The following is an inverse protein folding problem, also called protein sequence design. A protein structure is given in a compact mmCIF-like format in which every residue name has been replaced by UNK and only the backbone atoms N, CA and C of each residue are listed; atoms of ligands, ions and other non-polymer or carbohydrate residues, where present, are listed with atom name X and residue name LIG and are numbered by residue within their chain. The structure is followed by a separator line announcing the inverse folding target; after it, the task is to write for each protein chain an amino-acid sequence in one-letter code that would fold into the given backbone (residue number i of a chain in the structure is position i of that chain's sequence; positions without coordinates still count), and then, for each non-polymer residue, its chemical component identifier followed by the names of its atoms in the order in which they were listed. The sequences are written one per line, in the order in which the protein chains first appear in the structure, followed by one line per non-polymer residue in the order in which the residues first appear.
data_IF_323450945943
#
_entry.id   IF_323450945943
#
_cell.length_a   1.000
_cell.length_b   1.000
_cell.length_c   1.000
_cell.angle_alpha   90.00
_cell.angle_beta   90.00
_cell.angle_gamma   90.00
#
_symmetry.space_group_name_H-M   'P 1'
#
loop_
_entity.id
_entity.type
_entity.pdbx_description
1 polymer ?
#
# COMPACT_ATOMS: atom_id res chain seq x y z
N UNK A 1 23.30 16.05 23.64
CA UNK A 1 23.05 15.41 22.18
C UNK A 1 24.36 15.14 21.49
N UNK A 2 23.79 14.07 20.76
CA UNK A 2 24.52 13.38 19.76
C UNK A 2 25.49 14.60 18.60
N UNK A 3 26.40 14.34 18.13
CA UNK A 3 27.20 14.53 17.24
C UNK A 3 27.31 14.13 16.18
N UNK A 4 26.70 14.91 15.21
CA UNK A 4 26.18 14.74 13.80
C UNK A 4 27.86 14.51 12.69
N UNK A 5 28.17 15.25 12.98
CA UNK A 5 29.47 15.77 12.15
C UNK A 5 30.23 14.53 11.62
N UNK A 6 30.37 13.31 12.45
CA UNK A 6 30.78 12.47 11.68
C UNK A 6 30.13 11.65 10.38
N UNK A 7 28.56 12.08 10.25
CA UNK A 7 27.80 11.14 9.74
C UNK A 7 27.67 11.83 8.67
N UNK A 8 27.60 13.38 8.79
CA UNK A 8 27.42 14.75 7.66
C UNK A 8 28.71 14.70 6.51
N UNK A 9 29.96 13.91 7.35
CA UNK A 9 31.09 14.53 6.51
C UNK A 9 31.41 13.00 5.08
N UNK A 10 30.90 11.82 5.58
CA UNK A 10 30.33 10.89 5.27
C UNK A 10 29.55 10.58 4.07
N UNK A 11 28.44 11.07 4.19
CA UNK A 11 27.11 11.36 3.29
C UNK A 11 27.42 11.90 2.22
N UNK A 12 26.55 10.98 0.94
CA UNK A 12 25.98 11.61 -0.23
C UNK A 12 24.82 12.95 -0.17
N UNK A 13 24.13 12.03 0.86
CA UNK A 13 23.04 12.56 0.98
C UNK A 13 23.21 14.26 2.27
N UNK A 14 22.14 14.44 2.66
CA UNK A 14 22.05 15.42 3.68
C UNK A 14 21.66 14.53 4.91
N UNK A 15 21.82 15.51 6.25
CA UNK A 15 21.08 15.51 7.24
C UNK A 15 20.75 16.66 7.44
N UNK A 16 19.22 17.19 7.86
CA UNK A 16 18.15 18.12 8.26
C UNK A 16 17.57 18.16 9.71
N UNK A 17 17.72 18.86 10.38
CA UNK A 17 18.00 19.01 11.98
C UNK A 17 16.80 20.59 12.04
N UNK A 18 15.70 20.52 12.73
CA UNK A 18 14.93 21.89 13.22
C UNK A 18 15.19 23.16 13.53
N UNK A 19 16.31 22.73 13.68
CA UNK A 19 17.71 24.11 14.40
C UNK A 19 18.60 24.44 13.51
N UNK A 20 18.89 23.83 12.41
CA UNK A 20 19.33 24.66 11.43
C UNK A 20 19.11 24.54 10.05
N UNK A 21 17.96 23.90 9.72
CA UNK A 21 17.01 24.25 8.73
C UNK A 21 15.80 23.81 8.77
N UNK A 22 15.13 24.81 9.43
CA UNK A 22 13.91 24.48 9.64
C UNK A 22 12.60 24.61 8.83
N UNK A 23 13.19 25.24 7.83
CA UNK A 23 11.97 25.15 6.18
C UNK A 23 11.91 23.74 5.39
N UNK A 24 13.34 23.25 5.54
CA UNK A 24 13.29 21.60 5.06
C UNK A 24 13.00 21.08 6.12
N UNK A 25 13.31 20.85 7.47
CA UNK A 25 12.84 20.37 8.19
C UNK A 25 10.96 20.30 8.20
N UNK A 26 10.26 21.49 8.30
CA UNK A 26 8.90 21.49 8.12
C UNK A 26 8.76 20.92 6.83
N UNK A 27 9.37 20.78 5.55
CA UNK A 27 8.91 20.22 4.46
C UNK A 27 8.96 19.00 4.43
N UNK A 28 9.65 18.34 5.11
CA UNK A 28 9.77 17.27 5.05
C UNK A 28 8.67 16.22 5.98
N UNK A 29 8.40 17.36 7.37
CA UNK A 29 6.49 16.92 8.03
C UNK A 29 5.75 17.00 7.27
N UNK A 30 5.65 17.96 6.32
CA UNK A 30 4.60 18.25 5.98
C UNK A 30 4.12 17.01 4.46
N UNK A 31 5.49 17.02 4.00
CA UNK A 31 5.58 15.62 2.89
C UNK A 31 4.22 14.25 3.18
N UNK A 32 4.55 14.01 4.78
CA UNK A 32 3.61 13.24 5.19
C UNK A 32 2.23 12.87 4.90
N UNK A 33 1.66 12.11 4.26
CA UNK A 33 0.06 11.71 3.64
C UNK A 33 -0.74 11.83 4.83
N UNK A 34 -0.69 11.15 5.95
CA UNK A 34 -1.93 11.60 7.10
C UNK A 34 -1.43 12.78 7.54
N UNK A 35 -1.75 13.71 8.03
CA UNK A 35 -1.64 15.20 8.99
C UNK A 35 -1.86 14.70 10.23
N UNK A 36 -2.39 13.58 10.74
CA UNK A 36 -2.83 13.69 12.23
C UNK A 36 -0.86 13.08 13.01
N UNK A 37 -0.11 12.26 12.00
CA UNK A 37 1.02 12.45 12.14
C UNK A 37 2.34 13.68 12.22
N UNK A 38 2.02 14.54 11.82
CA UNK A 38 2.52 16.27 11.44
C UNK A 38 3.08 16.21 12.89
N UNK A 39 2.21 16.46 14.15
CA UNK A 39 3.00 17.13 15.40
C UNK A 39 4.20 16.40 15.92
N UNK A 40 4.61 15.36 15.36
CA UNK A 40 5.25 14.35 15.81
C UNK A 40 6.81 15.22 15.19
N UNK A 41 7.77 14.71 16.23
CA UNK A 41 8.82 15.98 15.80
C UNK A 41 10.38 14.57 16.04
N UNK A 42 11.29 14.57 14.90
CA UNK A 42 12.04 13.39 15.08
C UNK A 42 13.13 14.09 15.21
N UNK A 43 14.20 13.99 15.76
CA UNK A 43 15.50 14.54 16.03
C UNK A 43 16.52 15.30 15.03
N UNK A 44 16.25 13.91 13.84
CA UNK A 44 16.94 14.79 12.17
C UNK A 44 15.70 13.82 11.22
N UNK A 45 16.20 13.92 9.48
CA UNK A 45 15.76 13.86 9.14
C UNK A 45 17.08 13.54 8.30
N UNK A 46 17.27 12.00 7.73
CA UNK A 46 18.97 11.88 7.13
C UNK A 46 18.52 11.44 5.42
N UNK A 47 18.51 12.27 4.37
CA UNK A 47 18.22 11.91 3.07
C UNK A 47 19.40 10.90 2.84
N UNK A 48 18.96 9.75 2.38
CA UNK A 48 20.07 8.91 1.51
C UNK A 48 19.92 9.05 0.18
N UNK A 49 20.82 8.76 -0.51
CA UNK A 49 20.91 9.08 -1.96
C UNK A 49 21.38 7.58 -2.86
N UNK A 50 22.46 7.13 -1.40
CA UNK A 50 23.39 5.69 -1.78
C UNK A 50 23.00 4.69 -0.93
N UNK A 51 23.68 3.33 -0.91
CA UNK A 51 23.07 2.70 0.10
C UNK A 51 24.43 2.13 0.64
N UNK A 52 25.50 3.48 0.49
CA UNK A 52 26.42 3.72 1.69
C UNK A 52 25.78 4.27 2.43
N UNK A 53 25.24 5.32 1.83
CA UNK A 53 24.33 6.35 2.73
C UNK A 53 23.79 5.83 3.78
N UNK A 54 22.79 4.75 3.85
CA UNK A 54 22.14 3.90 4.28
C UNK A 54 23.09 3.01 5.60
N UNK A 55 23.58 2.46 5.00
CA UNK A 55 24.57 1.61 5.88
C UNK A 55 25.77 2.89 6.93
N UNK A 56 26.29 3.71 6.44
CA UNK A 56 26.91 4.20 7.65
C UNK A 56 25.58 5.23 8.55
N UNK A 57 24.44 5.25 7.58
CA UNK A 57 23.11 5.93 8.99
C UNK A 57 22.68 4.51 9.55
N UNK A 58 22.62 3.70 9.60
CA UNK A 58 22.56 2.77 10.29
C UNK A 58 23.37 2.54 11.97
N UNK A 59 24.73 2.62 11.00
CA UNK A 59 25.47 2.21 11.63
C UNK A 59 25.93 3.49 13.12
N UNK A 60 25.62 4.53 12.42
CA UNK A 60 25.82 5.72 13.26
C UNK A 60 24.63 5.65 14.30
N UNK A 61 23.35 5.22 13.86
CA UNK A 61 22.30 4.91 14.77
C UNK A 61 22.40 4.26 15.89
N UNK A 62 22.79 3.01 15.58
CA UNK A 62 23.38 2.00 16.55
C UNK A 62 24.59 1.90 17.72
N UNK A 63 25.45 2.38 16.89
CA UNK A 63 26.94 3.10 17.86
C UNK A 63 26.27 4.07 18.76
N UNK A 64 25.40 4.91 18.79
CA UNK A 64 24.90 5.86 19.49
C UNK A 64 23.82 6.09 20.56
N UNK A 65 22.74 4.53 20.12
CA UNK A 65 22.00 3.98 20.68
C UNK A 65 20.29 4.90 20.46
N UNK A 66 20.62 5.25 18.69
CA UNK A 66 19.61 6.48 18.74
C UNK A 66 18.57 5.83 18.27
N UNK A 67 17.42 6.17 18.34
CA UNK A 67 16.12 5.59 17.84
C UNK A 67 15.95 5.55 16.20
N UNK A 68 15.10 4.65 15.40
CA UNK A 68 15.51 5.02 13.72
C UNK A 68 13.84 4.66 13.08
N UNK A 69 13.55 5.56 12.26
CA UNK A 69 12.33 4.53 11.24
C UNK A 69 13.16 5.04 10.11
N UNK A 70 12.30 4.31 9.26
CA UNK A 70 12.37 4.63 7.62
C UNK A 70 10.96 5.24 7.22
N UNK A 71 11.85 5.80 6.01
CA UNK A 71 10.32 5.92 4.73
C UNK A 71 11.05 6.63 3.81
N UNK A 72 10.40 6.19 2.72
CA UNK A 72 10.24 6.50 1.25
C UNK A 72 8.69 7.92 0.55
N UNK A 73 7.73 7.43 0.43
CA UNK A 73 6.88 8.17 0.07
C UNK A 73 6.06 8.66 1.04
N UNK A 74 6.50 8.42 2.66
CA UNK A 74 5.60 8.93 3.80
C UNK A 74 4.14 8.80 3.60
N UNK A 75 3.63 7.35 3.23
CA UNK A 75 2.49 7.29 3.00
C UNK A 75 1.76 6.55 4.68
N UNK A 76 2.72 5.94 5.33
CA UNK A 76 1.97 4.99 6.58
C UNK A 76 2.79 6.13 7.72
N UNK A 77 1.84 5.87 8.70
CA UNK A 77 1.73 6.50 10.14
C UNK A 77 3.06 5.90 10.64
N UNK A 78 4.17 5.34 10.36
CA UNK A 78 4.69 4.99 10.79
C UNK A 78 6.32 5.60 9.71
N UNK A 79 5.80 6.85 9.37
CA UNK A 79 7.23 7.53 8.44
C UNK A 79 7.53 8.62 8.86
N UNK A 80 7.35 8.46 10.33
CA UNK A 80 8.22 9.08 11.25
C UNK A 80 7.97 9.16 12.95
N UNK A 81 8.98 9.39 13.90
CA UNK A 81 8.69 8.80 15.41
C UNK A 81 9.16 9.97 15.90
N UNK A 82 9.08 10.53 17.03
CA UNK A 82 9.34 11.31 17.93
C UNK A 82 10.70 11.08 18.52
N UNK A 83 11.86 11.83 18.83
CA UNK A 83 13.35 11.80 18.76
C UNK A 83 14.16 10.67 18.32
N UNK A 84 13.08 9.97 17.24
CA UNK A 84 14.07 9.51 16.43
C UNK A 84 14.57 9.89 15.14
N UNK A 85 15.68 9.42 14.25
CA UNK A 85 16.08 9.43 13.44
C UNK A 85 15.33 9.16 11.81
N UNK A 86 14.87 9.66 10.86
CA UNK A 86 14.24 9.57 9.87
C UNK A 86 15.04 8.91 8.80
N UNK A 87 15.55 7.78 8.44
CA UNK A 87 15.88 7.53 6.91
C UNK A 87 14.86 7.61 6.02
N UNK A 88 15.18 8.38 4.97
CA UNK A 88 14.20 8.85 4.30
C UNK A 88 15.23 8.69 2.83
N UNK A 89 14.72 7.75 2.23
CA UNK A 89 15.02 6.53 1.10
C UNK A 89 14.30 7.30 -0.44
N UNK A 90 14.00 8.61 -0.34
CA UNK A 90 12.97 9.11 -1.17
C UNK A 90 13.96 9.68 -2.55
N UNK A 91 15.01 9.72 -2.43
CA UNK A 91 15.92 10.18 -3.48
C UNK A 91 16.85 9.02 -3.97
N UNK A 92 16.58 7.59 -3.35
CA UNK A 92 17.12 6.30 -3.85
C UNK A 92 15.60 5.94 -4.90
N UNK A 93 15.52 6.48 -6.31
CA UNK A 93 13.93 6.37 -7.16
C UNK A 93 14.01 5.96 -8.18
N UNK A 94 15.62 5.37 -8.75
CA UNK A 94 15.91 5.17 -9.66
C UNK A 94 15.14 3.67 -10.38
N UNK A 95 14.73 3.85 -11.48
CA UNK A 95 13.96 2.27 -12.42
C UNK A 95 14.50 2.37 -13.64
N UNK A 96 15.03 0.59 -13.63
CA UNK A 96 15.86 0.04 -14.65
C UNK A 96 14.90 -0.89 -15.46
N UNK A 97 14.58 -0.74 -16.43
CA UNK A 97 13.77 -1.81 -17.43
C UNK A 97 14.44 -3.13 -18.48
N UNK A 98 14.67 -4.07 -18.06
CA UNK A 98 15.28 -5.05 -19.15
C UNK A 98 14.18 -5.68 -19.91
N UNK A 99 13.73 -4.94 -20.72
CA UNK A 99 12.84 -5.38 -21.66
C UNK A 99 12.59 -7.24 -22.33
N UNK A 100 14.08 -7.32 -22.64
CA UNK A 100 14.75 -8.65 -23.14
C UNK A 100 14.36 -9.74 -22.11
N UNK A 101 14.47 -9.74 -20.75
CA UNK A 101 14.55 -10.48 -19.29
C UNK A 101 13.03 -10.22 -19.14
N UNK A 102 12.25 -9.04 -19.45
CA UNK A 102 10.81 -8.90 -19.15
C UNK A 102 11.65 -8.84 -16.80
N UNK A 103 12.20 -7.96 -16.64
CA UNK A 103 12.35 -7.64 -15.28
C UNK A 103 12.41 -6.20 -15.00
N UNK A 104 12.38 -5.39 -14.34
CA UNK A 104 12.43 -4.14 -13.61
C UNK A 104 13.13 -4.00 -12.36
N UNK A 105 14.39 -3.21 -12.10
CA UNK A 105 15.34 -2.84 -11.26
C UNK A 105 14.75 -1.90 -10.62
N UNK A 106 14.57 -1.43 -9.09
CA UNK A 106 13.94 -0.06 -8.66
C UNK A 106 14.08 0.08 -7.24
N UNK A 107 15.21 1.19 -7.10
CA UNK A 107 15.47 2.00 -5.45
C UNK A 107 14.55 1.91 -4.64
N UNK A 108 13.98 1.40 -3.50
CA UNK A 108 13.14 1.68 -2.61
C UNK A 108 12.40 3.15 -2.47
N UNK A 109 13.22 4.09 -2.98
CA UNK A 109 12.31 5.50 -2.68
C UNK A 109 11.42 5.79 -4.11
N UNK A 110 11.35 5.07 -4.60
CA UNK A 110 10.22 4.96 -5.92
C UNK A 110 9.46 4.94 -5.79
N UNK A 111 7.87 5.56 -6.32
CA UNK A 111 6.71 5.46 -6.20
C UNK A 111 5.99 4.70 -7.69
N UNK A 112 4.80 4.23 -6.66
CA UNK A 112 4.29 3.48 -8.37
C UNK A 112 4.42 4.14 -9.25
N UNK A 113 4.07 5.11 -9.64
CA UNK A 113 4.21 5.67 -10.89
C UNK A 113 5.27 5.82 -11.63
N UNK A 114 6.51 6.11 -10.72
CA UNK A 114 7.95 6.44 -11.29
C UNK A 114 7.71 4.84 -12.48
N UNK A 115 7.66 3.47 -11.78
CA UNK A 115 7.55 2.41 -13.00
C UNK A 115 6.51 2.11 -13.32
N UNK A 116 5.12 2.41 -13.33
CA UNK A 116 4.21 2.46 -14.40
C UNK A 116 4.50 2.75 -15.92
N UNK A 117 5.40 4.32 -15.61
CA UNK A 117 5.84 5.49 -16.46
C UNK A 117 6.85 5.17 -17.13
N UNK A 118 7.97 3.65 -16.44
CA UNK A 118 8.81 3.18 -17.85
C UNK A 118 8.37 1.73 -18.23
N UNK A 119 7.46 1.05 -17.42
CA UNK A 119 7.65 -0.01 -18.24
C UNK A 119 5.99 -0.41 -19.33
N UNK A 120 5.10 0.47 -18.84
CA UNK A 120 4.37 0.75 -19.85
C UNK A 120 4.26 1.13 -21.42
N UNK A 121 5.46 2.13 -21.82
CA UNK A 121 6.08 1.98 -22.79
C UNK A 121 6.83 1.07 -24.02
N UNK A 122 6.63 0.20 -22.78
CA UNK A 122 7.30 -1.32 -23.70
C UNK A 122 6.35 -2.06 -23.34
N UNK A 123 5.18 -1.93 -23.15
CA UNK A 123 3.53 -3.12 -23.31
C UNK A 123 3.74 -3.57 -21.99
N UNK A 124 4.79 -3.49 -20.87
CA UNK A 124 5.39 -3.91 -20.32
C UNK A 124 4.19 -3.53 -18.91
N UNK A 125 3.92 -4.71 -17.87
CA UNK A 125 4.11 -4.01 -16.41
C UNK A 125 3.86 -4.87 -15.10
N UNK A 126 3.99 -5.00 -14.16
CA UNK A 126 3.76 -5.78 -12.87
C UNK A 126 2.53 -5.37 -11.61
N UNK A 127 2.58 -5.85 -10.95
CA UNK A 127 0.75 -5.52 -10.17
C UNK A 127 1.68 -4.55 -9.32
N UNK A 128 1.39 -3.22 -8.86
CA UNK A 128 0.99 -2.26 -8.25
C UNK A 128 -0.01 -1.32 -7.83
N UNK A 129 -0.27 -0.85 -6.53
CA UNK A 129 -1.49 -0.56 -5.89
C UNK A 129 -2.05 0.40 -6.44
N UNK A 130 -3.16 0.44 -6.71
CA UNK A 130 -4.17 1.74 -7.20
C UNK A 130 -3.86 3.32 -7.02
N UNK A 131 -3.03 3.85 -5.85
CA UNK A 131 -2.90 4.69 -5.68
C UNK A 131 -1.40 5.11 -6.35
N UNK A 132 -1.46 6.01 -7.34
CA UNK A 132 -0.14 6.09 -7.72
C UNK A 132 1.21 6.83 -7.40
N UNK A 133 1.08 7.43 -6.24
CA UNK A 133 1.91 8.21 -5.33
C UNK A 133 2.01 7.56 -3.77
N UNK A 134 2.09 6.00 -4.25
CA UNK A 134 2.29 5.30 -2.94
C UNK A 134 3.76 5.00 -3.26
N UNK A 135 4.69 4.67 -2.01
CA UNK A 135 6.09 3.98 -2.45
C UNK A 135 6.29 2.68 -2.43
N UNK A 136 7.12 2.04 -3.69
CA UNK A 136 7.30 0.81 -3.63
C UNK A 136 7.69 0.00 -2.66
N UNK A 137 8.53 0.02 -2.21
CA UNK A 137 9.33 -0.70 -1.19
C UNK A 137 8.09 -1.00 -0.02
N UNK A 138 7.59 0.16 0.75
CA UNK A 138 6.54 -0.01 1.78
C UNK A 138 5.33 -1.08 1.76
N UNK A 139 4.98 -0.58 0.28
CA UNK A 139 3.81 -1.38 -0.38
C UNK A 139 3.91 -2.62 -0.73
N UNK A 140 4.85 -3.00 -1.41
CA UNK A 140 5.27 -4.75 -1.12
C UNK A 140 5.96 -5.49 -0.50
N UNK A 141 6.68 -4.83 1.10
CA UNK A 141 6.98 -5.18 2.32
C UNK A 141 5.98 -5.62 2.90
N UNK A 142 4.61 -5.42 2.55
CA UNK A 142 3.13 -5.71 3.16
C UNK A 142 2.43 -6.35 2.33
N UNK A 143 3.22 -7.19 0.97
CA UNK A 143 2.43 -8.01 0.17
C UNK A 143 1.83 -6.98 -0.84
N UNK A 144 0.79 -6.07 -0.83
CA UNK A 144 0.29 -5.43 -2.04
C UNK A 144 -0.86 -5.51 -3.00
N UNK A 145 -1.76 -4.76 -2.82
CA UNK A 145 -2.76 -5.50 -3.91
C UNK A 145 -3.29 -4.55 -4.76
N UNK A 146 -3.46 -4.41 -6.11
CA UNK A 146 -4.07 -3.28 -6.56
C UNK A 146 -4.52 -3.72 -8.18
N UNK A 147 -4.88 -3.39 -9.74
CA UNK A 147 -6.10 -3.72 -10.57
C UNK A 147 -5.46 -4.88 -10.86
N UNK A 148 -4.07 -4.78 -11.19
CA UNK A 148 -3.25 -6.28 -12.09
C UNK A 148 -3.67 -7.61 -10.92
N UNK A 149 -3.51 -7.36 -9.68
CA UNK A 149 -3.57 -8.19 -8.62
C UNK A 149 -4.12 -9.79 -8.96
N UNK A 150 -5.51 -9.55 -9.65
CA UNK A 150 -6.21 -10.82 -10.03
C UNK A 150 -5.86 -11.93 -10.96
N UNK A 151 -4.69 -10.72 -12.06
CA UNK A 151 -3.96 -11.63 -13.37
C UNK A 151 -3.06 -12.35 -12.72
N UNK A 152 -2.12 -11.34 -11.65
CA UNK A 152 -0.79 -11.70 -11.93
C UNK A 152 -0.05 -12.32 -10.14
N UNK A 153 -1.08 -12.15 -9.69
CA UNK A 153 -0.91 -12.01 -8.01
C UNK A 153 -0.51 -10.75 -7.18
N UNK A 154 -0.35 -10.85 -6.08
CA UNK A 154 0.06 -9.60 -4.87
C UNK A 154 1.34 -8.90 -5.48
N UNK A 155 2.12 -7.25 -5.56
CA UNK A 155 2.91 -6.86 -5.82
C UNK A 155 4.69 -7.91 -5.32
N UNK A 156 4.25 -8.17 -3.89
CA UNK A 156 5.12 -8.84 -3.16
C UNK A 156 5.47 -10.22 -4.28
N UNK A 157 4.48 -10.95 -4.43
CA UNK A 157 4.84 -12.45 -5.14
C UNK A 157 5.72 -12.10 -6.80
N UNK A 158 5.82 -11.15 -7.05
CA UNK A 158 6.43 -10.44 -8.02
C UNK A 158 7.59 -10.27 -7.68
N UNK A 159 7.43 -9.60 -6.81
CA UNK A 159 9.69 -9.25 -6.32
C UNK A 159 10.27 -10.19 -6.32
N UNK A 160 11.14 -10.50 -7.41
CA UNK A 160 12.32 -11.68 -7.07
C UNK A 160 13.32 -11.11 -6.28
N UNK A 161 13.97 -9.89 -6.19
CA UNK A 161 14.90 -9.91 -5.38
C UNK A 161 14.93 -8.72 -4.60
N UNK A 162 14.86 -8.38 -3.16
CA UNK A 162 15.43 -7.23 -2.50
C UNK A 162 17.02 -7.42 -2.44
N UNK A 163 17.23 -5.86 -1.98
CA UNK A 163 18.31 -5.85 -1.45
C UNK A 163 17.94 -4.50 -0.15
N UNK A 164 18.98 -4.85 0.75
CA UNK A 164 18.47 -4.49 2.38
C UNK A 164 19.80 -4.34 2.84
N UNK A 165 19.97 -3.22 3.99
CA UNK A 165 20.85 -2.84 4.68
C UNK A 165 20.56 -3.40 6.33
N UNK A 166 21.31 -4.40 6.93
CA UNK A 166 20.60 -5.32 8.16
C UNK A 166 20.89 -4.37 9.36
N UNK A 167 20.42 -4.33 10.87
CA UNK A 167 20.85 -3.79 11.88
C UNK A 167 22.09 -3.66 12.10
N UNK A 168 22.98 -4.85 11.26
CA UNK A 168 24.87 -4.26 11.77
C UNK A 168 25.09 -3.83 10.50
N UNK A 169 24.42 -3.37 9.55
CA UNK A 169 24.71 -2.55 8.07
C UNK A 169 25.51 -2.96 7.46
N UNK A 170 24.84 -4.40 7.29
CA UNK A 170 25.86 -5.51 6.02
C UNK A 170 24.48 -5.24 5.27
N UNK A 171 25.21 -4.95 3.73
CA UNK A 171 24.12 -5.36 2.77
C UNK A 171 24.51 -6.75 1.95
N UNK A 172 23.02 -7.28 2.45
CA UNK A 172 22.62 -8.51 1.73
C UNK A 172 21.91 -8.21 0.63
N UNK A 173 21.56 -9.80 -0.03
CA UNK A 173 20.49 -9.73 -0.81
C UNK A 173 19.46 -10.98 -0.45
N UNK A 174 18.20 -11.05 -0.48
CA UNK A 174 17.58 -12.18 -0.87
C UNK A 174 16.94 -12.44 -2.07
N UNK A 175 16.57 -13.71 -2.21
CA UNK A 175 15.91 -14.04 -3.54
C UNK A 175 15.75 -15.30 -3.27
N UNK A 176 14.99 -16.37 -4.11
CA UNK A 176 14.39 -17.67 -4.25
C UNK A 176 16.09 -18.43 -3.96
N UNK A 177 17.33 -17.99 -4.94
CA UNK A 177 18.63 -18.65 -4.50
C UNK A 177 19.55 -17.83 -3.66
N UNK A 178 19.24 -17.33 -2.92
CA UNK A 178 19.82 -16.33 -2.14
C UNK A 178 19.44 -15.79 -0.92
N UNK A 179 19.29 -16.46 0.38
CA UNK A 179 18.99 -16.45 1.52
C UNK A 179 16.84 -16.72 1.52
N UNK A 180 16.81 -17.57 0.87
CA UNK A 180 15.62 -17.84 0.54
C UNK A 180 14.19 -17.72 1.43
N UNK A 181 15.05 -18.15 3.31
CA UNK A 181 13.84 -17.99 4.17
C UNK A 181 13.86 -15.99 4.62
N UNK A 182 15.00 -15.59 4.50
CA UNK A 182 14.20 -14.14 4.10
C UNK A 182 14.03 -13.55 3.02
N UNK A 183 13.93 -14.05 2.06
CA UNK A 183 13.20 -14.11 1.05
C UNK A 183 11.69 -14.59 1.33
N UNK A 184 11.40 -14.86 2.01
CA UNK A 184 10.05 -15.67 1.92
C UNK A 184 9.44 -14.58 3.38
N UNK A 185 10.19 -14.25 3.88
CA UNK A 185 9.71 -13.34 5.31
C UNK A 185 9.35 -11.53 4.67
N UNK A 186 10.51 -11.21 3.65
CA UNK A 186 9.78 -10.22 3.16
C UNK A 186 9.10 -9.92 2.22
N UNK A 187 8.24 -10.79 1.76
CA UNK A 187 7.12 -10.79 0.92
C UNK A 187 5.96 -11.16 1.89
N UNK A 188 5.64 -10.00 3.37
CA UNK A 188 4.31 -9.68 4.07
C UNK A 188 4.97 -9.15 5.62
N UNK A 189 6.43 -9.32 6.06
CA UNK A 189 6.77 -8.88 7.08
C UNK A 189 8.33 -8.25 7.01
N UNK A 190 8.66 -7.50 5.76
CA UNK A 190 9.96 -7.29 5.38
C UNK A 190 10.46 -6.04 6.42
N UNK A 191 9.66 -5.18 6.91
CA UNK A 191 9.75 -3.97 7.65
C UNK A 191 11.19 -4.31 8.93
N UNK A 192 10.71 -5.63 9.31
CA UNK A 192 11.24 -6.10 10.77
C UNK A 192 12.73 -6.32 10.38
N UNK A 193 13.19 -6.83 9.11
CA UNK A 193 14.73 -7.30 8.98
C UNK A 193 15.88 -6.47 8.69
N UNK A 194 15.34 -5.08 8.23
CA UNK A 194 16.37 -4.05 7.33
C UNK A 194 15.99 -2.82 6.79
N UNK A 195 16.98 -2.43 6.25
CA UNK A 195 15.99 -1.29 5.16
C UNK A 195 16.31 -1.37 3.72
N UNK A 196 15.37 -1.55 3.10
CA UNK A 196 15.36 -1.72 1.30
C UNK A 196 16.24 -0.98 1.03
N UNK A 197 17.12 -1.41 0.33
CA UNK A 197 17.74 0.14 -0.82
C UNK A 197 16.97 -0.39 -2.03
N UNK A 198 17.09 -1.68 -2.84
CA UNK A 198 16.30 -2.21 -4.16
C UNK A 198 15.61 -3.43 -4.18
N UNK A 199 14.32 -3.20 -5.31
CA UNK A 199 14.06 -4.46 -5.46
C UNK A 199 13.82 -4.49 -6.92
N UNK A 200 13.91 -5.66 -7.37
CA UNK A 200 13.33 -6.20 -8.85
C UNK A 200 12.52 -7.41 -9.02
N UNK A 201 11.43 -6.67 -9.87
CA UNK A 201 10.46 -7.78 -10.26
C UNK A 201 9.88 -7.93 -11.59
N UNK A 202 9.39 -8.93 -11.67
CA UNK A 202 8.74 -9.75 -13.00
C UNK A 202 7.97 -8.79 -14.01
N UNK A 203 7.93 -8.57 -14.95
CA UNK A 203 7.08 -7.61 -16.01
C UNK A 203 5.92 -9.16 -16.62
N UNK A 204 5.13 -8.13 -17.24
CA UNK A 204 4.56 -9.34 -17.96
C UNK A 204 3.68 -8.53 -19.04
N UNK A 205 3.70 -8.78 -20.35
CA UNK A 205 2.50 -8.50 -21.21
C UNK A 205 1.83 -8.18 -21.14
N UNK A 206 1.45 -6.65 -21.85
CA UNK A 206 -0.34 -5.82 -21.43
C UNK A 206 -0.62 -5.44 -23.23
N UNK A 207 -1.56 -5.34 -23.10
CA UNK A 207 -2.01 -4.48 -24.19
C UNK A 207 -1.91 -2.96 -24.39
N UNK A 208 -1.19 -2.40 -25.03
CA UNK A 208 -0.87 -1.13 -25.48
C UNK A 208 -2.16 -0.19 -25.02
N UNK A 209 -3.34 -0.28 -24.82
CA UNK A 209 -4.59 -0.06 -24.55
C UNK A 209 -5.41 -0.88 -23.72
N UNK A 210 -6.03 -0.64 -22.28
CA UNK A 210 -6.21 -1.51 -21.60
C UNK A 210 -8.17 -0.86 -21.63
N UNK A 211 -9.20 -1.63 -21.20
CA UNK A 211 -10.79 -1.19 -21.17
C UNK A 211 -10.82 -0.61 -19.92
N UNK A 212 -10.70 0.77 -19.25
CA UNK A 212 -10.22 1.41 -17.67
C UNK A 212 -11.49 2.44 -17.75
N UNK A 213 -11.71 2.93 -16.57
CA UNK A 213 -12.60 4.08 -16.16
C UNK A 213 -13.57 3.77 -15.49
N UNK A 214 -14.90 4.88 -14.79
CA UNK A 214 -15.42 4.95 -13.72
C UNK A 214 -17.02 4.80 -14.62
N UNK A 215 -17.73 4.28 -13.66
CA UNK A 215 -18.87 4.08 -13.62
C UNK A 215 -20.08 4.39 -12.82
N UNK A 216 -20.62 5.78 -13.00
CA UNK A 216 -20.92 6.74 -11.89
C UNK A 216 -22.55 5.89 -11.53
N UNK A 217 -23.28 5.77 -10.37
CA UNK A 217 -24.68 5.29 -9.88
C UNK A 217 -25.14 6.73 -8.53
N UNK A 218 -26.37 6.50 -9.14
CA UNK A 218 -27.24 7.22 -8.11
C UNK A 218 -27.33 6.25 -6.25
N UNK A 219 -26.98 7.43 -5.81
CA UNK A 219 -26.73 6.29 -4.09
C UNK A 219 -28.06 5.43 -4.05
N UNK A 220 -29.51 6.27 -4.55
CA UNK A 220 -30.80 4.78 -4.37
C UNK A 220 -30.58 4.09 -5.19
N UNK A 221 -29.60 3.82 -6.06
CA UNK A 221 -29.46 2.46 -6.57
C UNK A 221 -28.26 1.98 -6.23
N UNK A 222 -27.19 2.47 -5.62
CA UNK A 222 -25.64 1.61 -5.58
C UNK A 222 -25.53 1.07 -4.96
N UNK A 223 -26.30 0.67 -3.60
CA UNK A 223 -26.35 -0.65 -3.10
C UNK A 223 -26.67 -1.82 -4.00
N UNK A 224 -27.98 -1.67 -4.90
CA UNK A 224 -28.36 -3.03 -5.92
C UNK A 224 -27.24 -3.02 -6.43
N UNK A 225 -26.69 -1.89 -7.08
CA UNK A 225 -25.76 -1.81 -8.08
C UNK A 225 -24.07 -2.64 -8.28
N UNK A 226 -23.94 -2.56 -6.58
CA UNK A 226 -22.70 -3.15 -6.39
C UNK A 226 -22.79 -4.51 -5.64
N UNK A 227 -23.94 -5.04 -5.49
CA UNK A 227 -24.44 -6.41 -5.38
C UNK A 227 -24.05 -7.27 -6.77
N UNK A 228 -24.77 -6.24 -7.40
CA UNK A 228 -24.96 -6.93 -9.15
C UNK A 228 -23.68 -6.82 -9.93
N UNK A 229 -22.77 -5.80 -9.36
CA UNK A 229 -21.24 -6.13 -9.80
C UNK A 229 -20.45 -7.16 -9.46
N UNK A 230 -20.58 -7.45 -7.80
CA UNK A 230 -20.30 -8.53 -7.22
C UNK A 230 -20.66 -10.07 -7.88
N UNK A 231 -21.98 -10.04 -8.20
CA UNK A 231 -22.34 -11.14 -8.93
C UNK A 231 -21.66 -11.49 -10.40
N UNK A 232 -21.55 -10.43 -10.92
CA UNK A 232 -20.99 -10.28 -12.30
C UNK A 232 -19.56 -10.78 -12.11
N UNK A 233 -18.50 -10.29 -11.31
CA UNK A 233 -17.52 -10.17 -11.58
C UNK A 233 -17.19 -11.81 -10.71
N UNK A 234 -17.89 -12.20 -9.76
CA UNK A 234 -17.96 -13.70 -9.55
C UNK A 234 -18.30 -14.57 -10.68
N UNK A 235 -19.53 -14.47 -11.40
CA UNK A 235 -20.38 -15.24 -12.51
C UNK A 235 -18.73 -15.39 -13.79
N UNK A 236 -18.40 -14.21 -14.29
CA UNK A 236 -17.25 -14.16 -15.17
C UNK A 236 -16.11 -15.29 -15.14
N UNK A 237 -15.67 -15.07 -13.59
CA UNK A 237 -14.14 -15.87 -13.39
C UNK A 237 -12.93 -15.57 -14.13
N UNK A 238 -13.21 -14.43 -15.10
CA UNK A 238 -12.19 -13.61 -15.78
C UNK A 238 -11.11 -13.14 -14.72
N UNK A 239 -10.06 -13.44 -14.67
CA UNK A 239 -8.79 -12.69 -14.05
C UNK A 239 -8.01 -11.40 -14.21
N UNK A 240 -8.77 -10.98 -15.56
CA UNK A 240 -8.22 -9.94 -16.35
C UNK A 240 -9.29 -8.77 -16.20
N UNK A 241 -10.69 -9.44 -15.31
CA UNK A 241 -11.07 -8.13 -15.14
C UNK A 241 -10.58 -7.96 -13.24
N UNK A 242 -10.96 -6.61 -13.10
CA UNK A 242 -10.54 -5.91 -11.72
C UNK A 242 -11.44 -4.88 -11.48
N UNK A 243 -12.66 -5.01 -10.71
CA UNK A 243 -13.26 -3.99 -10.32
C UNK A 243 -13.42 -3.22 -8.90
N UNK A 244 -13.40 -1.92 -8.73
CA UNK A 244 -13.58 -0.91 -7.61
C UNK A 244 -14.36 -0.79 -7.42
N UNK A 245 -15.42 -1.01 -6.58
CA UNK A 245 -17.05 -0.24 -5.85
C UNK A 245 -16.20 0.60 -5.00
N UNK A 246 -16.86 1.89 -4.82
CA UNK A 246 -16.52 2.90 -4.10
C UNK A 246 -17.48 3.91 -3.62
N UNK A 247 -17.50 4.77 -2.90
CA UNK A 247 -18.47 5.30 -2.12
C UNK A 247 -17.39 6.41 -1.79
N UNK A 248 -17.12 7.27 -2.09
CA UNK A 248 -16.62 9.10 -2.25
C UNK A 248 -17.11 10.13 -1.85
N UNK A 249 -16.75 10.45 -0.87
CA UNK A 249 -17.96 11.67 0.29
C UNK A 249 -17.05 13.16 -0.53
N UNK A 250 -17.76 13.81 -1.23
CA UNK A 250 -17.80 15.27 -2.10
C UNK A 250 -18.48 16.13 -0.84
N UNK A 251 -18.50 17.54 -0.86
CA UNK A 251 -18.86 18.52 0.44
C UNK A 251 -20.23 18.47 -0.02
N UNK A 252 -20.88 18.21 -1.39
CA UNK A 252 -22.29 17.94 -1.70
C UNK A 252 -23.05 16.69 -1.32
N UNK A 253 -22.11 15.37 -0.80
CA UNK A 253 -22.89 14.54 -0.19
C UNK A 253 -22.24 13.45 -0.75
N UNK A 254 -22.15 11.79 -0.21
CA UNK A 254 -21.35 10.91 -1.12
C UNK A 254 -21.96 10.76 -2.67
N UNK A 255 -20.71 9.83 -3.19
CA UNK A 255 -20.98 9.54 -4.57
C UNK A 255 -20.41 8.10 -4.83
N UNK A 256 -21.38 7.35 -5.45
CA UNK A 256 -21.25 5.53 -5.75
C UNK A 256 -20.38 5.63 -6.74
N UNK A 257 -19.40 4.68 -6.90
CA UNK A 257 -18.64 4.91 -8.45
C UNK A 257 -18.29 3.28 -8.53
N UNK A 258 -17.91 2.83 -9.61
CA UNK A 258 -17.60 1.26 -10.09
C UNK A 258 -16.12 1.90 -10.73
N UNK A 259 -15.04 1.88 -10.36
CA UNK A 259 -13.73 1.77 -10.83
C UNK A 259 -13.64 0.34 -11.87
N UNK A 260 -13.85 0.33 -13.25
CA UNK A 260 -13.54 -0.91 -14.18
C UNK A 260 -11.77 -0.92 -14.72
N UNK A 261 -11.52 -2.06 -14.93
CA UNK A 261 -10.52 -2.17 -15.91
C UNK A 261 -10.64 -3.79 -16.29
N UNK A 262 -10.45 -3.88 -17.75
CA UNK A 262 -10.09 -4.82 -17.84
C UNK A 262 -8.55 -5.17 -18.87
N UNK A 263 -7.84 -6.00 -18.81
CA UNK A 263 -6.43 -6.03 -19.92
C UNK A 263 -6.34 -7.35 -20.13
N UNK A 264 -7.45 -6.99 -21.38
CA UNK A 264 -7.82 -7.82 -22.94
C UNK A 264 -7.79 -6.99 -23.88
N UNK A 265 -8.41 -7.44 -25.31
CA UNK A 265 -8.65 -7.08 -26.17
C UNK A 265 -9.90 -6.15 -26.03
N UNK A 266 -9.78 -4.88 -27.01
CA UNK A 266 -10.75 -3.96 -26.96
C UNK A 266 -12.07 -4.52 -26.98
N UNK A 267 -11.85 -5.71 -27.60
CA UNK A 267 -13.56 -6.51 -28.26
C UNK A 267 -13.64 -6.99 -26.86
N UNK A 268 -13.52 -8.18 -26.68
CA UNK A 268 -13.65 -8.53 -25.17
C UNK A 268 -14.26 -7.60 -23.59
N UNK A 269 -13.20 -6.40 -23.69
CA UNK A 269 -13.52 -5.67 -22.52
C UNK A 269 -15.08 -4.88 -22.82
N UNK A 270 -15.18 -4.27 -24.37
CA UNK A 270 -16.40 -3.54 -24.52
C UNK A 270 -17.44 -4.54 -24.45
N UNK A 271 -17.18 -6.03 -25.00
CA UNK A 271 -18.43 -6.75 -24.58
C UNK A 271 -18.81 -7.06 -22.86
N UNK A 272 -17.55 -7.03 -22.21
CA UNK A 272 -18.01 -6.77 -20.18
C UNK A 272 -18.48 -5.42 -20.19
N UNK A 273 -18.26 -4.62 -20.68
CA UNK A 273 -18.43 -3.20 -20.33
C UNK A 273 -20.08 -3.19 -20.44
N UNK A 274 -20.18 -3.29 -21.74
CA UNK A 274 -21.60 -3.65 -22.66
C UNK A 274 -22.62 -4.41 -21.48
N UNK A 275 -22.09 -5.61 -21.26
CA UNK A 275 -23.11 -6.41 -20.50
C UNK A 275 -23.39 -6.18 -18.88
N UNK A 276 -22.26 -5.36 -18.37
CA UNK A 276 -22.59 -4.65 -17.09
C UNK A 276 -23.41 -3.39 -16.52
N UNK A 277 -22.91 -2.43 -17.93
CA UNK A 277 -24.03 -1.42 -17.80
C UNK A 277 -25.28 -1.77 -18.49
N UNK A 278 -25.47 -3.19 -19.23
CA UNK A 278 -26.80 -3.11 -19.44
C UNK A 278 -27.66 -3.62 -17.88
N UNK A 279 -26.94 -4.47 -17.31
CA UNK A 279 -27.02 -4.47 -15.76
C UNK A 279 -27.45 -3.67 -14.50
N UNK A 280 -26.55 -3.02 -14.74
CA UNK A 280 -26.34 -1.78 -13.65
C UNK A 280 -27.07 -0.69 -13.80
N UNK A 281 -26.82 -0.11 -15.27
CA UNK A 281 -27.97 1.22 -15.65
C UNK A 281 -26.96 2.55 -14.96
N UNK A 282 -25.70 2.49 -15.07
CA UNK A 282 -25.24 3.72 -14.37
C UNK A 282 -25.69 4.92 -15.27
N UNK A 283 -25.21 5.87 -14.26
CA UNK A 283 -25.92 7.64 -14.87
C UNK A 283 -24.93 8.17 -15.64
N UNK A 284 -23.41 7.40 -15.19
CA UNK A 284 -22.48 8.62 -16.15
C UNK A 284 -21.67 6.81 -16.58
N UNK A 285 -21.47 7.01 -17.59
CA UNK A 285 -19.92 5.78 -18.21
C UNK A 285 -18.36 7.05 -18.51
N UNK A 286 -17.79 6.25 -17.51
CA UNK A 286 -16.53 7.14 -18.16
C UNK A 286 -15.10 5.56 -18.92
N UNK A 287 -15.66 4.73 -18.94
CA UNK A 287 -14.81 3.94 -19.50
C UNK A 287 -14.60 3.76 -20.82
N UNK A 288 -13.19 3.79 -21.43
CA UNK A 288 -13.11 4.19 -22.82
C UNK A 288 -11.42 3.08 -22.67
N UNK A 289 -10.98 3.18 -24.24
CA UNK A 289 -9.39 2.45 -23.95
C UNK A 289 -8.89 3.58 -23.83
N UNK A 290 -7.34 3.30 -22.55
CA UNK A 290 -6.90 4.01 -22.83
C UNK A 290 -5.20 3.38 -22.13
N UNK A 291 -4.05 3.76 -21.47
CA UNK A 291 -2.82 3.30 -21.47
C UNK A 291 -3.04 3.27 -19.85
N UNK A 292 -2.33 1.77 -19.64
CA UNK A 292 -2.81 1.66 -18.25
C UNK A 292 -2.40 2.82 -16.89
N UNK A 293 -1.04 3.67 -17.31
CA UNK A 293 -0.02 4.72 -15.99
C UNK A 293 -1.40 5.63 -16.19
N UNK A 294 -2.35 5.77 -17.40
CA UNK A 294 -3.47 6.79 -17.13
C UNK A 294 -4.36 6.71 -16.57
N UNK A 295 -4.46 5.08 -16.90
CA UNK A 295 -5.93 4.28 -15.80
C UNK A 295 -5.60 4.87 -14.07
N UNK A 296 -3.78 4.36 -14.13
CA UNK A 296 -3.70 4.39 -12.47
C UNK A 296 -3.98 5.58 -11.64
N UNK A 297 -3.34 6.48 -12.64
CA UNK A 297 -3.45 7.92 -12.27
C UNK A 297 -4.63 8.96 -12.01
N UNK A 298 -5.55 8.39 -12.93
CA UNK A 298 -7.31 8.63 -13.21
C UNK A 298 -7.78 9.01 -12.02
N UNK A 299 -7.55 8.01 -10.80
CA UNK A 299 -7.87 7.79 -9.26
C UNK A 299 -7.22 8.78 -8.44
N UNK A 300 -6.38 9.55 -8.57
CA UNK A 300 -5.28 9.83 -7.61
C UNK A 300 -5.94 11.24 -7.12
N UNK A 301 -6.68 11.61 -7.77
CA UNK A 301 -7.78 12.81 -7.22
C UNK A 301 -8.61 12.81 -5.85
N UNK A 302 -8.86 10.91 -5.59
CA UNK A 302 -9.72 10.87 -4.88
C UNK A 302 -8.96 10.66 -3.44
N UNK A 303 -7.58 10.87 -3.50
CA UNK A 303 -6.70 10.85 -2.45
C UNK A 303 -5.98 12.26 -1.84
N UNK A 304 -6.13 13.14 -1.18
CA UNK A 304 -5.63 14.30 -1.17
C UNK A 304 -4.44 13.93 -0.23
N UNK A 305 -2.88 14.22 -0.41
CA UNK A 305 -1.76 14.23 0.15
C UNK A 305 -1.92 15.71 1.23
N UNK A 306 -1.31 15.09 2.46
CA UNK A 306 -0.81 16.05 3.75
C UNK A 306 -2.02 17.36 3.77
N UNK A 307 -2.98 16.84 3.85
CA UNK A 307 -4.12 18.03 4.06
C UNK A 307 -5.08 17.62 4.87
N UNK A 308 -4.95 16.42 5.43
CA UNK A 308 -6.49 15.32 5.82
C UNK A 308 -5.73 14.89 7.10
N UNK A 309 -6.34 14.71 8.26
CA UNK A 309 -5.85 13.63 9.11
C UNK A 309 -7.36 12.69 8.76
N UNK A 310 -6.42 11.46 8.41
CA UNK A 310 -7.19 10.23 8.06
C UNK A 310 -7.01 9.30 9.11
N UNK A 311 -8.18 8.11 9.24
CA UNK A 311 -7.93 7.50 9.89
C UNK A 311 -8.71 6.65 9.36
N UNK A 312 -7.81 5.43 8.70
CA UNK A 312 -7.74 4.24 7.87
C UNK A 312 -7.80 2.79 8.75
N UNK A 313 -8.75 2.76 8.04
CA UNK A 313 -9.01 0.51 8.47
C UNK A 313 -9.54 -0.19 7.09
N UNK A 314 -9.60 -1.15 7.77
CA UNK A 314 -10.03 -2.36 6.55
C UNK A 314 -10.22 -3.72 6.89
N UNK A 315 -10.90 -4.39 6.23
CA UNK A 315 -10.98 -5.84 6.27
C UNK A 315 -10.54 -6.26 4.94
N UNK A 316 -9.91 -7.45 5.10
CA UNK A 316 -10.22 -8.62 4.05
C UNK A 316 -11.17 -9.77 4.27
N UNK A 317 -11.83 -10.13 3.19
CA UNK A 317 -12.97 -10.93 3.93
C UNK A 317 -13.09 -11.63 2.31
N UNK A 318 -13.65 -12.90 3.00
CA UNK A 318 -14.01 -14.08 1.68
C UNK A 318 -14.96 -14.10 0.75
N UNK A 319 -16.09 -13.53 1.63
CA UNK A 319 -17.05 -13.37 0.72
C UNK A 319 -17.62 -11.79 1.05
N UNK A 320 -17.73 -11.04 0.22
CA UNK A 320 -19.16 -9.74 0.02
C UNK A 320 -20.25 -10.14 0.03
N UNK A 321 -20.82 -10.38 1.49
CA UNK A 321 -22.27 -10.39 1.14
C UNK A 321 -23.41 -10.01 0.74
N UNK A 322 -24.65 -9.57 1.09
CA UNK A 322 -25.40 -8.54 0.77
C UNK A 322 -25.52 -7.77 2.03
N UNK A 323 -25.42 -8.54 3.15
CA UNK A 323 -25.90 -8.10 4.52
C UNK A 323 -24.19 -7.07 4.55
N UNK A 324 -23.53 -7.61 4.02
CA UNK A 324 -21.91 -6.94 4.41
C UNK A 324 -22.00 -5.45 3.60
N UNK A 325 -22.60 -5.33 2.07
CA UNK A 325 -23.11 -4.38 1.36
C UNK A 325 -23.59 -3.13 2.17
N UNK A 326 -25.21 -3.78 2.94
CA UNK A 326 -26.00 -3.61 3.19
C UNK A 326 -25.93 -2.51 4.53
N UNK A 327 -24.60 -3.01 5.78
CA UNK A 327 -23.97 -2.75 6.70
C UNK A 327 -23.39 -1.26 6.17
N UNK A 328 -22.40 -1.61 4.94
CA UNK A 328 -21.98 -0.26 4.55
C UNK A 328 -22.61 0.86 4.12
N UNK A 329 -23.37 0.34 3.34
CA UNK A 329 -24.30 1.73 2.62
C UNK A 329 -25.57 2.01 4.23
N UNK A 330 -25.66 1.24 5.28
CA UNK A 330 -26.28 1.86 6.88
C UNK A 330 -25.13 2.95 6.94
N UNK A 331 -24.11 2.49 7.41
CA UNK A 331 -22.68 3.25 7.65
C UNK A 331 -22.88 4.61 7.01
N UNK A 332 -22.81 4.64 5.92
CA UNK A 332 -22.91 5.62 4.90
C UNK A 332 -23.89 6.60 5.25
N UNK A 333 -25.49 6.46 5.67
CA UNK A 333 -26.80 7.02 6.46
C UNK A 333 -26.20 7.44 7.34
N UNK A 334 -25.00 6.76 8.47
CA UNK A 334 -24.68 7.24 9.57
C UNK A 334 -23.34 8.01 9.61
N UNK A 335 -23.11 8.56 8.70
CA UNK A 335 -21.86 9.26 8.26
C UNK A 335 -21.96 10.91 8.59
N UNK A 336 -20.37 11.51 9.70
CA UNK A 336 -20.55 12.67 9.48
C UNK A 336 -20.98 13.94 8.66
N UNK A 337 -21.66 14.95 8.74
CA UNK A 337 -21.45 16.19 7.65
C UNK A 337 -20.74 16.00 6.59
N UNK A 338 -21.14 15.65 5.45
CA UNK A 338 -19.75 15.52 3.98
C UNK A 338 -19.25 16.74 3.73
N UNK A 339 -19.30 17.51 4.09
CA UNK A 339 -18.28 19.01 4.76
C UNK A 339 -17.50 19.01 5.61
N UNK A 340 -17.35 17.95 6.71
CA UNK A 340 -16.55 17.35 7.69
C UNK A 340 -15.35 16.03 6.53
N UNK A 341 -15.92 15.22 6.06
CA UNK A 341 -15.27 14.44 5.79
C UNK A 341 -15.31 13.81 4.26
N UNK A 342 -15.35 15.16 3.56
CA UNK A 342 -14.83 15.34 2.56
C UNK A 342 -13.78 14.86 2.00
N UNK A 343 -13.61 14.35 0.58
CA UNK A 343 -11.84 13.53 0.53
C UNK A 343 -11.88 11.79 0.82
N UNK A 344 -13.30 11.73 1.50
CA UNK A 344 -13.09 10.45 2.57
C UNK A 344 -13.74 9.46 1.55
N UNK A 345 -13.24 8.59 1.44
CA UNK A 345 -13.51 7.05 0.59
C UNK A 345 -13.72 5.45 1.50
N UNK A 346 -14.64 4.56 0.97
CA UNK A 346 -14.90 3.16 1.35
C UNK A 346 -14.74 2.91 -0.19
N UNK A 347 -13.63 1.99 -0.02
CA UNK A 347 -13.25 0.86 -1.67
C UNK A 347 -13.83 -0.43 -1.09
N UNK A 348 -14.19 -1.02 -1.81
CA UNK A 348 -14.59 -2.76 -2.35
C UNK A 348 -14.02 -2.51 -3.30
N UNK A 349 -13.14 -3.73 -2.86
CA UNK A 349 -11.68 -3.72 -4.08
C UNK A 349 -12.03 -5.18 -4.37
N UNK A 350 -12.32 -5.64 -5.40
CA UNK A 350 -12.25 -6.97 -6.03
C UNK A 350 -10.52 -7.81 -5.78
N UNK A 351 -10.62 -9.15 -4.79
CA UNK A 351 -9.43 -10.00 -5.05
C UNK A 351 -9.85 -11.19 -5.30
N UNK A 352 -9.05 -11.98 -5.28
CA UNK A 352 -9.11 -13.38 -5.76
C UNK A 352 -8.32 -13.75 -6.80
N UNK A 353 -8.86 -14.68 -7.35
CA UNK A 353 -7.68 -15.29 -8.90
C UNK A 353 -6.57 -15.49 -8.62
N UNK A 354 -6.15 -14.74 -9.44
CA UNK A 354 -4.25 -15.64 -9.12
C UNK A 354 -3.71 -15.26 -7.45
N UNK A 355 -3.87 -14.36 -6.82
CA UNK A 355 -3.46 -14.40 -5.88
C UNK A 355 -4.05 -15.85 -4.83
N UNK A 356 -5.45 -16.54 -5.04
CA UNK A 356 -5.96 -17.75 -4.22
C UNK A 356 -5.08 -18.66 -4.78
N UNK A 357 -4.74 -18.78 -6.35
CA UNK A 357 -3.84 -19.81 -6.96
C UNK A 357 -2.49 -20.31 -6.46
N UNK A 358 -1.76 -18.62 -5.65
CA UNK A 358 -0.58 -18.83 -4.99
C UNK A 358 -0.48 -19.60 -3.69
N UNK A 359 -0.13 -20.70 -3.22
CA UNK A 359 0.30 -21.75 -2.20
C UNK A 359 0.19 -20.48 -0.67
N UNK A 360 -0.47 -20.80 0.15
CA UNK A 360 -0.45 -19.63 1.61
C UNK A 360 0.99 -19.77 2.14
N UNK A 361 1.63 -20.62 1.79
CA UNK A 361 2.96 -21.17 2.39
C UNK A 361 4.18 -20.21 1.89
N UNK A 362 3.81 -19.80 0.58
CA UNK A 362 4.93 -18.92 -0.18
C UNK A 362 5.45 -17.72 0.56
N UNK A 363 4.73 -17.32 1.13
CA UNK A 363 4.75 -16.00 1.76
C UNK A 363 3.94 -15.60 2.73
N UNK A 364 4.45 -14.63 3.84
CA UNK A 364 4.06 -14.30 5.29
C UNK A 364 2.46 -13.68 5.09
N UNK A 365 1.78 -13.39 3.41
CA UNK A 365 1.22 -12.36 3.48
C UNK A 365 -0.24 -13.20 3.61
N UNK A 366 -0.71 -12.89 4.60
CA UNK A 366 -2.24 -13.96 5.41
C UNK A 366 -3.41 -13.97 4.72
N UNK A 367 -3.67 -12.83 3.61
CA UNK A 367 -4.80 -12.30 2.87
C UNK A 367 -5.02 -13.42 1.59
N UNK A 368 -5.02 -14.67 1.68
CA UNK A 368 -4.53 -15.21 0.57
C UNK A 368 -6.16 -15.55 -0.03
N UNK A 369 -6.93 -16.12 0.49
CA UNK A 369 -8.27 -16.58 0.46
C UNK A 369 -9.26 -15.28 0.37
N UNK A 370 -8.61 -13.98 0.32
CA UNK A 370 -9.52 -12.80 0.61
C UNK A 370 -10.44 -12.52 -1.38
N UNK A 371 -11.58 -12.62 -1.40
CA UNK A 371 -12.10 -12.26 -2.45
C UNK A 371 -12.09 -10.55 -2.42
N UNK A 372 -12.64 -10.30 -1.61
CA UNK A 372 -12.11 -8.66 -1.65
C UNK A 372 -11.74 -7.82 -0.04
N UNK A 373 -11.27 -6.87 -0.73
CA UNK A 373 -10.83 -5.80 0.32
C UNK A 373 -11.67 -4.73 0.70
N UNK A 374 -12.55 -4.11 1.89
CA UNK A 374 -13.67 -3.46 2.33
C UNK A 374 -12.13 -2.45 3.22
N UNK A 375 -11.99 -0.99 2.23
CA UNK A 375 -10.72 0.10 2.91
C UNK A 375 -11.83 1.45 3.32
N UNK A 376 -12.17 1.29 4.41
CA UNK A 376 -12.69 2.82 5.31
C UNK A 376 -11.41 3.89 5.10
N UNK A 377 -11.00 4.42 4.21
CA UNK A 377 -10.07 5.78 4.34
C UNK A 377 -10.86 7.11 4.31
N UNK A 378 -11.04 7.16 5.63
CA UNK A 378 -12.22 8.40 5.97
C UNK A 378 -11.15 9.48 6.79
N UNK A 379 -11.79 10.74 6.84
CA UNK A 379 -10.50 11.99 7.08
C UNK A 379 -11.30 13.29 7.24
N UNK A 380 -10.44 13.96 7.66
CA UNK A 380 -11.28 15.48 7.67
C UNK A 380 -9.97 16.45 7.52
N UNK A 381 -10.14 17.81 6.92
CA UNK A 381 -9.00 18.77 6.66
C UNK A 381 -8.86 19.55 8.87
N UNK A 382 -9.76 18.97 9.38
CA UNK A 382 -9.99 20.25 10.47
C UNK A 382 -9.88 19.01 11.49
N UNK A 383 -8.56 19.04 12.21
CA UNK A 383 -8.78 17.90 13.66
C UNK A 383 -9.58 18.18 14.47
N UNK A 384 -10.31 18.88 14.73
CA UNK A 384 -11.39 19.23 15.84
C UNK A 384 -12.30 18.37 15.69
N UNK A 385 -12.62 17.71 14.30
CA UNK A 385 -13.32 16.76 13.78
C UNK A 385 -12.83 15.19 13.95
N UNK A 386 -11.60 15.30 14.03
CA UNK A 386 -10.51 13.93 14.15
C UNK A 386 -11.19 13.26 14.93
N UNK A 387 -11.82 13.16 16.17
CA UNK A 387 -12.50 12.24 16.82
C UNK A 387 -13.88 11.62 16.73
N UNK A 388 -14.52 12.73 16.02
CA UNK A 388 -15.79 12.08 15.47
C UNK A 388 -15.68 11.24 14.38
N UNK A 389 -14.84 11.76 12.79
CA UNK A 389 -14.56 10.59 11.79
C UNK A 389 -14.03 9.35 12.33
N UNK A 390 -13.04 9.19 13.51
CA UNK A 390 -12.39 7.83 14.34
C UNK A 390 -13.60 7.22 14.80
N UNK A 391 -14.34 7.93 15.88
CA UNK A 391 -15.62 7.12 16.11
C UNK A 391 -16.25 6.42 14.80
N UNK A 392 -16.39 7.10 14.07
CA UNK A 392 -17.35 6.77 12.53
C UNK A 392 -16.44 5.76 12.28
N UNK A 393 -15.16 5.82 11.40
CA UNK A 393 -14.73 4.65 11.20
C UNK A 393 -14.71 3.44 12.21
N UNK A 394 -13.95 3.47 13.18
CA UNK A 394 -14.19 2.42 13.93
C UNK A 394 -15.70 1.69 14.58
N UNK A 395 -17.19 2.57 14.66
CA UNK A 395 -18.17 1.91 14.26
C UNK A 395 -18.78 1.10 13.10
N UNK A 396 -17.91 1.14 11.83
CA UNK A 396 -18.02 0.44 10.25
C UNK A 396 -17.25 -0.33 10.60
N UNK A 397 -15.82 -0.22 10.95
CA UNK A 397 -15.05 -1.39 11.36
C UNK A 397 -15.36 -2.71 12.14
N UNK A 398 -16.21 -2.13 12.96
CA UNK A 398 -16.36 -3.40 14.57
C UNK A 398 -17.28 -4.15 13.75
N UNK A 399 -18.46 -3.15 12.99
CA UNK A 399 -19.99 -3.93 12.12
C UNK A 399 -19.28 -5.10 10.94
N UNK A 400 -18.33 -4.97 10.13
CA UNK A 400 -17.55 -5.39 9.04
C UNK A 400 -16.71 -6.43 9.73
N UNK A 401 -15.70 -6.37 10.88
CA UNK A 401 -15.36 -6.91 11.79
C UNK A 401 -15.75 -8.42 11.57
N UNK A 402 -16.70 -9.11 12.09
CA UNK A 402 -17.03 -10.28 11.79
C UNK A 402 -17.40 -11.20 10.35
N UNK A 403 -17.39 -10.51 9.44
CA UNK A 403 -16.73 -11.50 7.89
C UNK A 403 -15.16 -10.97 7.79
N UNK A 404 -14.42 -10.45 8.66
CA UNK A 404 -13.08 -10.44 8.11
C UNK A 404 -12.23 -11.65 8.10
N UNK A 405 -11.11 -11.94 7.89
CA UNK A 405 -10.11 -12.57 8.18
C UNK A 405 -9.37 -12.76 9.03
N UNK A 406 -9.48 -12.86 10.25
CA UNK A 406 -8.37 -12.65 11.13
C UNK A 406 -6.71 -13.46 11.27
N UNK A 407 -5.86 -12.65 10.57
CA UNK A 407 -4.65 -13.59 10.27
C UNK A 407 -3.46 -14.14 11.21
N UNK A 408 -4.38 -14.13 12.58
CA UNK A 408 -3.98 -14.21 13.94
C UNK A 408 -4.26 -15.43 14.53
N UNK A 409 -5.04 -16.15 13.68
CA UNK A 409 -5.52 -17.84 14.46
C UNK A 409 -4.49 -18.48 14.61
N UNK A 410 -4.66 -19.85 15.43
CA UNK A 410 -3.92 -20.69 15.99
C UNK A 410 -3.34 -21.01 14.99
N UNK A 411 -4.15 -21.67 14.01
CA UNK A 411 -3.11 -21.88 12.50
C UNK A 411 -1.41 -21.15 11.93
N UNK A 412 -1.60 -20.30 12.71
CA UNK A 412 -0.58 -18.98 11.86
C UNK A 412 0.42 -18.99 13.32
N UNK A 413 0.43 -20.17 14.40
CA UNK A 413 1.37 -19.94 15.20
C UNK A 413 3.04 -20.49 14.92
N UNK A 414 2.70 -21.55 13.55
CA UNK A 414 4.13 -22.08 13.05
C UNK A 414 4.70 -20.90 12.27
N UNK A 415 3.77 -20.05 11.61
CA UNK A 415 4.35 -18.85 10.59
C UNK A 415 4.82 -18.45 11.46
N UNK A 416 4.53 -17.48 12.35
CA UNK A 416 4.93 -16.81 13.86
C UNK A 416 6.03 -17.42 13.84
N UNK A 417 6.30 -17.83 14.32
CA UNK A 417 7.36 -18.79 15.32
C UNK A 417 8.73 -18.63 14.07
N UNK A 418 8.37 -18.47 12.72
CA UNK A 418 9.14 -18.77 11.35
C UNK A 418 9.76 -17.36 11.23
N UNK A 419 8.56 -16.26 11.25
CA UNK A 419 9.22 -14.88 11.59
C UNK A 419 9.91 -13.99 12.29
N UNK A 420 9.74 -14.88 13.67
CA UNK A 420 10.18 -14.64 14.60
C UNK A 420 11.53 -14.97 14.79
N UNK A 421 12.20 -16.47 14.22
CA UNK A 421 13.33 -16.71 14.08
C UNK A 421 13.94 -15.77 13.06
N UNK A 422 13.31 -15.39 12.00
CA UNK A 422 14.41 -14.31 11.03
C UNK A 422 14.76 -13.44 12.10
N UNK A 423 13.40 -12.59 12.65
CA UNK A 423 13.73 -11.49 13.04
C UNK A 423 14.72 -11.33 14.10
N UNK A 424 15.17 -12.67 14.96
CA UNK A 424 16.19 -12.82 16.21
C UNK A 424 17.51 -12.87 15.17
N UNK A 425 17.47 -13.54 14.20
CA UNK A 425 18.67 -13.78 12.90
C UNK A 425 18.89 -12.11 12.28
N UNK A 426 18.45 -11.22 12.49
CA UNK A 426 18.37 -10.12 11.27
C UNK A 426 18.78 -9.00 12.38
N UNK A 427 17.95 -8.93 13.09
CA UNK A 427 17.27 -7.91 13.98
C UNK A 427 17.14 -8.06 15.78
N UNK A 428 18.68 -8.52 16.09
CA UNK A 428 18.28 -9.27 17.21
C UNK A 428 17.83 -8.21 18.46
N UNK A 429 18.53 -7.49 18.33
CA UNK A 429 18.26 -5.84 19.02
C UNK A 429 16.79 -5.10 19.32
N UNK A 430 15.85 -5.81 17.86
CA UNK A 430 15.18 -4.77 17.76
C UNK A 430 15.15 -3.31 17.43
N UNK A 431 16.44 -3.19 16.28
CA UNK A 431 16.68 -1.78 16.07
C UNK A 431 15.20 -1.30 15.33
N UNK A 432 14.72 -2.34 14.43
CA UNK A 432 13.77 -1.83 13.24
C UNK A 432 12.33 -2.36 13.74
N UNK A 433 11.96 -1.09 14.93
CA UNK A 433 10.58 -1.97 15.43
C UNK A 433 9.32 -0.48 15.24
N UNK A 434 9.72 0.75 14.49
CA UNK A 434 9.13 1.79 14.33
C UNK A 434 8.13 1.11 12.79
N UNK A 435 7.48 0.30 13.30
CA UNK A 435 6.78 -0.71 11.99
C UNK A 435 5.57 -1.58 12.85
N UNK A 436 5.01 -2.37 11.86
CA UNK A 436 4.32 -3.45 12.36
C UNK A 436 5.46 -4.65 13.10
N UNK A 437 6.09 -4.26 14.32
CA UNK A 437 6.87 -4.68 14.99
C UNK A 437 6.94 -6.18 15.25
N UNK A 438 8.03 -6.89 15.01
CA UNK A 438 7.87 -8.35 15.96
C UNK A 438 8.95 -8.87 16.64
N UNK A 439 8.45 -8.46 17.85
CA UNK A 439 9.46 -8.09 19.28
C UNK A 439 10.18 -9.53 19.32
N UNK A 440 11.66 -9.49 19.23
CA UNK A 440 12.39 -10.78 19.03
C UNK A 440 12.61 -11.70 20.63
N UNK A 441 12.43 -11.09 21.44
CA UNK A 441 12.36 -10.91 22.71
C UNK A 441 10.61 -11.58 23.57
N UNK A 442 9.85 -11.26 22.93
CA UNK A 442 8.74 -11.64 23.46
C UNK A 442 8.00 -12.71 23.02
N UNK A 443 7.38 -13.62 23.18
CA UNK A 443 6.46 -14.55 22.23
C UNK A 443 4.96 -13.73 22.31
N UNK A 444 4.22 -13.96 20.81
CA UNK A 444 3.31 -13.26 20.11
C UNK A 444 1.96 -13.03 21.55
N UNK A 445 2.64 -12.03 21.60
CA UNK A 445 1.25 -11.35 23.00
C UNK A 445 -0.03 -11.39 22.10
N UNK A 446 -0.99 -12.41 22.38
CA UNK A 446 -2.37 -12.40 22.30
C UNK A 446 -3.02 -11.31 22.75
N UNK A 447 -3.59 -10.47 21.87
CA UNK A 447 -4.38 -9.20 22.42
C UNK A 447 -4.88 -9.69 22.17
#
# INVERSE_FOLDING_TARGET
MVDFSPLKAVLSGRVIFRSENAKDYQREVDETWNAAIRTRKPSAFVRVATVEDVVNTVKFCVKNELDMCVCAAKNSDFAMADDAVVINLSDMNSVTVDVEKKVVVVGAGAKLSDIDKETVRHSLATPLGSYSQLGVAGYTLLGGTGFLSRSFGCTADNCLEFELVTSTGDVIRASENEDPELFWGMKGCGFNFGVVTSLKYQLYDIPEFVIGGDLYYPMSKAASAFKIIRDFVREKEDNRLAVYMMLHFKRSGPQALCRFLFIGSPKEGGALLMELTDLTKPLVNKVKPLPLDEFQKSGDWMVQRGITYYAPMGNFVEELTDDGIDIIFDGVNQAPDSRIITGSNIYITSLGGKIKEIPAESSPYPFRQAEYWIGIVAGTPDSNFYEDVKTWVDSMDNRLSKYGIFPYGPEAEEEHERIRALKVKYDPENVFHHNFNIDPKKGIQKD
#
